data_IF_988068519326
#
_entry.id   IF_988068519326
#
_cell.length_a   1.000
_cell.length_b   1.000
_cell.length_c   1.000
_cell.angle_alpha   90.00
_cell.angle_beta   90.00
_cell.angle_gamma   90.00
#
_symmetry.space_group_name_H-M   'P 1'
#
loop_
_entity.id
_entity.type
_entity.pdbx_description
1 polymer ?
#
# COMPACT_ATOMS: atom_id res chain seq x y z
N UNK A 1 -20.17 19.31 -19.99
CA UNK A 1 -19.93 17.86 -19.97
C UNK A 1 -18.35 18.03 -19.46
N UNK A 2 -18.23 17.19 -18.06
CA UNK A 2 -17.15 16.81 -17.49
C UNK A 2 -16.84 15.00 -18.64
N UNK A 3 -15.56 15.28 -19.55
CA UNK A 3 -14.83 14.42 -20.42
C UNK A 3 -14.25 13.63 -19.09
N UNK A 4 -14.89 12.57 -18.97
CA UNK A 4 -14.36 11.36 -18.29
C UNK A 4 -13.45 10.66 -18.81
N UNK A 5 -12.17 10.83 -19.82
CA UNK A 5 -11.33 10.49 -20.44
C UNK A 5 -10.63 8.86 -19.90
N UNK A 6 -10.79 8.12 -20.53
CA UNK A 6 -10.20 6.48 -20.24
C UNK A 6 -8.48 7.00 -19.99
N UNK A 7 -8.47 6.41 -19.09
CA UNK A 7 -6.80 6.57 -18.46
C UNK A 7 -5.69 4.91 -18.49
N UNK A 8 -4.68 5.02 -19.27
CA UNK A 8 -4.20 4.32 -19.39
C UNK A 8 -2.80 4.16 -18.84
N UNK A 9 -2.97 3.06 -17.92
CA UNK A 9 -1.63 3.11 -17.06
C UNK A 9 -0.56 2.40 -17.66
N UNK A 10 -0.08 2.78 -18.56
CA UNK A 10 1.05 2.24 -19.60
C UNK A 10 1.94 3.69 -19.84
N UNK A 11 1.05 4.48 -20.32
CA UNK A 11 1.71 5.52 -20.62
C UNK A 11 1.43 6.78 -19.25
N UNK A 12 1.27 6.15 -18.53
CA UNK A 12 1.38 7.24 -17.18
C UNK A 12 2.22 6.77 -16.22
N UNK A 13 3.16 7.68 -16.07
CA UNK A 13 4.59 7.40 -15.03
C UNK A 13 4.06 7.20 -13.60
N UNK A 14 3.27 8.45 -13.22
CA UNK A 14 2.34 8.32 -11.87
C UNK A 14 1.79 6.82 -11.17
N UNK A 15 1.07 6.49 -12.59
CA UNK A 15 0.31 5.26 -12.12
C UNK A 15 1.58 4.29 -11.87
N UNK A 16 2.18 4.17 -12.95
CA UNK A 16 3.50 3.03 -12.91
C UNK A 16 4.27 3.00 -11.28
N UNK A 17 4.38 4.20 -10.87
CA UNK A 17 5.29 4.44 -9.84
C UNK A 17 4.18 3.61 -8.66
N UNK A 18 2.96 3.92 -8.57
CA UNK A 18 2.22 3.60 -7.57
C UNK A 18 1.88 2.34 -7.63
N UNK A 19 2.39 1.38 -8.64
CA UNK A 19 1.88 0.31 -9.00
C UNK A 19 3.59 -0.74 -8.40
N UNK A 20 4.71 0.61 -8.63
CA UNK A 20 5.57 -0.18 -8.38
C UNK A 20 6.11 -0.59 -6.71
N UNK A 21 5.49 0.73 -5.95
CA UNK A 21 5.51 0.88 -4.67
C UNK A 21 4.25 -0.21 -3.86
N UNK A 22 3.36 -0.39 -4.51
CA UNK A 22 2.43 -1.16 -3.78
C UNK A 22 2.58 -2.25 -3.88
N UNK A 23 3.53 -2.98 -5.20
CA UNK A 23 4.03 -4.22 -5.36
C UNK A 23 4.83 -4.56 -4.17
N UNK A 24 6.13 -3.48 -3.60
CA UNK A 24 6.89 -3.90 -2.98
C UNK A 24 7.12 -3.91 -1.61
N UNK A 25 5.66 -3.21 -0.98
CA UNK A 25 4.85 -3.02 -0.11
C UNK A 25 4.32 -4.39 0.04
N UNK A 26 3.24 -4.86 -0.73
CA UNK A 26 2.84 -5.89 -0.74
C UNK A 26 3.79 -7.30 -0.47
N UNK A 27 4.80 -7.26 -1.49
CA UNK A 27 5.74 -8.22 -1.22
C UNK A 27 6.30 -8.69 0.00
N UNK A 28 6.58 -7.48 0.84
CA UNK A 28 7.10 -6.82 2.33
C UNK A 28 6.51 -8.32 2.97
N UNK A 29 5.20 -7.20 2.82
CA UNK A 29 3.87 -7.42 3.98
C UNK A 29 3.56 -9.05 4.29
N UNK A 30 3.64 -9.91 2.82
CA UNK A 30 3.01 -11.23 2.54
C UNK A 30 4.49 -12.02 3.40
N UNK A 31 5.39 -11.69 4.02
CA UNK A 31 7.06 -12.41 4.08
C UNK A 31 7.33 -12.83 2.49
N UNK A 32 7.15 -12.61 1.24
CA UNK A 32 7.38 -13.42 -0.04
C UNK A 32 9.23 -13.51 -0.02
N UNK A 33 9.50 -12.27 0.99
CA UNK A 33 11.06 -12.31 1.07
C UNK A 33 11.74 -13.20 1.40
N UNK A 34 11.08 -14.24 2.14
CA UNK A 34 11.76 -15.69 3.38
C UNK A 34 11.54 -16.90 2.37
N UNK A 35 10.96 -16.38 1.23
CA UNK A 35 10.66 -17.94 -0.09
C UNK A 35 12.69 -17.53 -0.51
N UNK A 36 12.62 -18.87 -0.42
CA UNK A 36 13.80 -19.76 -0.42
C UNK A 36 14.12 -20.96 -1.41
N UNK A 37 14.91 -20.99 -2.34
CA UNK A 37 14.64 -22.65 -3.31
C UNK A 37 14.77 -23.67 -2.31
N UNK A 38 14.40 -24.44 -3.06
CA UNK A 38 14.32 -25.68 -1.96
C UNK A 38 15.64 -26.57 -2.01
N UNK A 39 16.25 -26.44 -3.26
CA UNK A 39 17.63 -27.02 -3.37
C UNK A 39 18.76 -26.80 -2.54
N UNK A 40 18.69 -25.78 -3.17
CA UNK A 40 19.88 -24.29 -2.88
C UNK A 40 19.92 -23.89 -1.75
N UNK A 41 18.73 -23.78 -0.85
CA UNK A 41 18.53 -22.45 0.30
C UNK A 41 18.81 -21.10 0.09
N UNK A 42 19.07 -21.12 -1.40
CA UNK A 42 19.08 -19.09 -1.82
C UNK A 42 17.67 -18.60 -2.45
N UNK A 43 18.09 -17.43 -1.99
CA UNK A 43 16.95 -16.57 -2.56
C UNK A 43 17.28 -15.92 -4.05
N UNK A 44 15.87 -16.50 -5.08
CA UNK A 44 16.33 -16.02 -6.14
C UNK A 44 16.45 -14.38 -6.40
N UNK A 45 17.25 -14.61 -7.64
CA UNK A 45 17.68 -12.85 -8.22
C UNK A 45 16.64 -12.17 -8.02
N UNK A 46 15.05 -12.52 -8.35
CA UNK A 46 14.17 -11.19 -9.03
C UNK A 46 13.87 -11.09 -6.90
N UNK A 47 13.62 -11.98 -6.21
CA UNK A 47 13.65 -11.74 -4.36
C UNK A 47 14.46 -10.77 -3.78
N UNK A 48 16.05 -10.92 -4.16
CA UNK A 48 16.58 -9.96 -3.38
C UNK A 48 16.63 -8.76 -4.08
N UNK A 49 16.21 -8.29 -5.51
CA UNK A 49 15.65 -7.34 -6.67
C UNK A 49 14.75 -6.64 -5.60
N UNK A 50 13.26 -7.30 -5.28
CA UNK A 50 12.54 -6.61 -4.45
C UNK A 50 12.97 -6.57 -3.62
N UNK A 51 13.76 -6.99 -2.28
CA UNK A 51 13.92 -6.63 -1.44
C UNK A 51 14.65 -5.27 -1.50
N UNK A 52 15.92 -5.01 -2.46
CA UNK A 52 16.26 -4.07 -2.46
C UNK A 52 15.57 -2.71 -2.83
N UNK A 53 14.90 -3.17 -3.83
CA UNK A 53 14.09 -2.15 -4.18
C UNK A 53 12.76 -1.43 -2.76
N UNK A 54 12.26 -2.68 -1.91
CA UNK A 54 11.68 -1.91 -0.78
C UNK A 54 12.56 -1.66 0.30
N UNK A 55 13.65 -1.60 0.80
CA UNK A 55 14.39 -0.95 1.40
C UNK A 55 14.50 0.46 0.73
N UNK A 56 14.70 0.34 -0.09
CA UNK A 56 14.80 1.96 -0.54
C UNK A 56 13.65 2.58 -0.60
N UNK A 57 12.59 2.69 -0.89
CA UNK A 57 11.57 2.73 -0.89
C UNK A 57 11.10 3.43 1.12
N UNK A 58 10.86 1.98 1.47
CA UNK A 58 11.17 2.34 3.18
C UNK A 58 11.82 3.71 3.58
N UNK A 59 13.24 3.91 3.02
CA UNK A 59 14.34 4.38 3.58
C UNK A 59 13.37 6.11 2.84
N UNK A 60 12.97 6.23 1.59
CA UNK A 60 12.56 7.67 1.08
C UNK A 60 11.57 7.73 2.05
N UNK A 61 10.42 6.77 2.32
CA UNK A 61 8.95 6.80 3.50
C UNK A 61 9.64 7.79 4.62
N UNK A 62 10.46 6.92 5.42
CA UNK A 62 11.40 7.58 6.67
C UNK A 62 11.64 8.99 6.59
N UNK A 63 12.44 9.34 5.50
CA UNK A 63 12.93 11.05 5.46
C UNK A 63 11.28 11.38 5.24
N UNK A 64 10.36 11.33 5.37
CA UNK A 64 9.45 11.92 5.27
C UNK A 64 8.84 11.45 6.48
N UNK A 65 8.82 10.27 7.29
CA UNK A 65 7.81 10.19 8.19
C UNK A 65 8.70 9.09 9.29
N UNK A 66 9.55 9.71 10.08
CA UNK A 66 10.49 9.29 10.78
C UNK A 66 9.68 8.23 11.71
N UNK A 67 10.28 7.04 11.67
CA UNK A 67 10.24 5.67 12.64
C UNK A 67 8.46 4.75 12.11
N UNK A 68 8.58 5.59 10.29
CA UNK A 68 7.09 4.51 9.85
C UNK A 68 7.82 2.55 9.72
N UNK A 69 6.43 2.15 10.12
CA UNK A 69 6.53 0.78 9.86
C UNK A 69 5.50 0.82 8.91
N UNK A 70 5.70 -0.63 7.70
CA UNK A 70 5.39 -0.72 6.52
C UNK A 70 3.68 -1.24 6.51
N UNK A 71 2.94 -1.73 7.65
CA UNK A 71 1.63 -1.80 8.05
C UNK A 71 0.50 -0.58 8.30
N UNK A 72 1.59 0.20 8.52
CA UNK A 72 0.55 1.44 9.34
C UNK A 72 0.22 2.28 8.54
N UNK A 73 -0.59 3.08 7.79
CA UNK A 73 -0.58 4.42 7.06
C UNK A 73 0.23 5.74 7.16
N UNK A 74 0.78 6.06 6.35
CA UNK A 74 1.58 7.47 6.26
C UNK A 74 0.66 8.76 7.37
N UNK A 75 -0.45 8.79 6.68
CA UNK A 75 -1.49 9.23 7.56
C UNK A 75 -1.03 10.92 7.56
N UNK A 76 -1.93 11.88 7.78
CA UNK A 76 -1.93 13.51 8.13
C UNK A 76 -1.18 13.53 9.61
N UNK A 77 -0.24 14.55 10.02
CA UNK A 77 0.15 14.99 11.28
C UNK A 77 -0.03 16.30 11.50
N UNK A 78 -0.33 16.89 10.36
CA UNK A 78 -0.85 18.71 10.47
C UNK A 78 -1.85 19.14 9.30
N UNK A 79 -2.52 19.50 9.32
CA UNK A 79 -3.83 19.48 8.37
C UNK A 79 -3.63 20.01 7.25
N UNK A 80 -1.92 20.37 6.92
CA UNK A 80 -1.60 21.40 5.77
C UNK A 80 -0.81 20.22 4.95
N UNK A 81 -0.98 18.97 5.43
CA UNK A 81 0.14 17.67 4.60
C UNK A 81 -1.47 17.08 4.17
N UNK A 82 -2.34 17.18 4.03
CA UNK A 82 -3.20 17.13 2.91
C UNK A 82 -3.05 17.36 1.73
N UNK A 83 -2.40 18.10 1.80
CA UNK A 83 -2.30 19.10 0.35
C UNK A 83 -0.85 18.96 0.22
N UNK A 84 0.20 19.40 0.94
CA UNK A 84 1.65 19.62 1.12
C UNK A 84 2.27 18.32 0.64
N UNK A 85 1.81 16.69 1.42
CA UNK A 85 2.35 15.83 1.98
C UNK A 85 2.68 14.80 -0.12
N UNK A 86 4.21 14.48 -0.28
CA UNK A 86 4.96 14.32 -1.28
C UNK A 86 4.16 13.03 -1.67
N UNK A 87 3.94 12.18 -0.57
CA UNK A 87 3.53 10.79 -0.77
C UNK A 87 2.22 10.44 0.57
N UNK A 88 1.37 9.92 -0.19
CA UNK A 88 0.34 9.44 1.35
C UNK A 88 0.03 7.57 0.65
N UNK A 89 -0.13 6.83 1.86
CA UNK A 89 -1.03 5.78 1.16
C UNK A 89 -1.83 5.11 2.90
N UNK A 90 -2.86 4.59 2.41
CA UNK A 90 -3.32 3.61 3.61
C UNK A 90 -2.94 2.52 4.22
N UNK A 91 -3.35 2.09 5.32
CA UNK A 91 -2.99 1.37 5.97
C UNK A 91 -2.51 0.17 5.20
N UNK A 92 -1.57 -0.68 4.66
CA UNK A 92 -1.76 -2.10 4.01
C UNK A 92 -1.73 -3.16 4.94
N UNK A 93 -2.49 -4.13 4.59
CA UNK A 93 -3.03 -5.43 5.12
C UNK A 93 -2.37 -6.57 4.56
N UNK A 94 -1.48 -7.44 5.02
CA UNK A 94 -1.08 -8.66 4.64
C UNK A 94 -2.68 -9.44 4.06
N UNK A 95 -2.50 -10.64 3.41
CA UNK A 95 -3.22 -11.34 2.66
C UNK A 95 -3.97 -12.07 3.84
N UNK A 96 -3.30 -12.80 4.38
CA UNK A 96 -3.77 -13.47 6.02
C UNK A 96 -4.26 -13.07 6.95
N UNK A 97 -5.05 -11.82 6.74
CA UNK A 97 -5.32 -10.63 7.55
C UNK A 97 -6.75 -11.10 8.16
N UNK A 98 -7.41 -11.52 9.59
CA UNK A 98 -8.43 -11.98 9.47
C UNK A 98 -9.07 -10.54 10.22
N UNK A 99 -9.87 -10.05 9.53
CA UNK A 99 -10.50 -9.00 9.99
C UNK A 99 -11.20 -8.93 11.31
N UNK A 100 -11.62 -8.54 11.90
CA UNK A 100 -12.51 -8.62 13.10
C UNK A 100 -13.76 -7.82 13.16
N UNK A 101 -14.80 -8.06 12.76
CA UNK A 101 -16.07 -7.70 12.16
C UNK A 101 -16.81 -7.43 13.25
N UNK A 102 -16.44 -7.55 14.68
CA UNK A 102 -17.53 -7.18 16.03
C UNK A 102 -16.72 -6.00 16.52
N UNK A 103 -15.82 -5.13 15.87
CA UNK A 103 -15.61 -3.55 15.87
C UNK A 103 -16.26 -3.03 14.71
N UNK A 104 -16.34 -3.34 13.44
CA UNK A 104 -17.16 -2.84 12.59
C UNK A 104 -18.16 -2.17 12.54
N UNK A 105 -18.94 -1.15 11.73
CA UNK A 105 -20.20 -0.55 11.89
C UNK A 105 -20.93 -1.76 11.66
N UNK A 106 -22.03 -1.85 12.51
CA UNK A 106 -23.32 -3.09 12.37
C UNK A 106 -24.56 -2.88 10.91
N UNK A 107 -24.21 -3.57 10.38
CA UNK A 107 -25.06 -3.43 9.08
C UNK A 107 -26.75 -3.10 9.71
N UNK A 108 -26.97 -1.75 8.88
CA UNK A 108 -28.71 -1.29 9.46
C UNK A 108 -29.54 -2.09 8.48
N UNK A 109 -30.56 -3.17 9.43
CA UNK A 109 -31.23 -4.03 8.83
C UNK A 109 -32.23 -3.33 8.58
N UNK A 110 -32.41 -1.74 8.49
CA UNK A 110 -33.51 -1.25 7.88
C UNK A 110 -33.89 -0.51 6.89
N UNK A 111 -34.73 -0.65 6.28
CA UNK A 111 -35.36 -0.14 5.13
C UNK A 111 -34.40 1.07 4.88
N UNK A 112 -33.68 1.11 3.62
CA UNK A 112 -33.05 2.94 3.22
C UNK A 112 -34.17 3.46 3.37
N UNK A 113 -34.06 4.91 4.38
CA UNK A 113 -34.34 6.03 4.85
C UNK A 113 -34.58 6.65 3.33
N UNK A 114 -35.44 7.20 2.43
CA UNK A 114 -35.32 8.40 1.21
C UNK A 114 -34.93 9.30 2.09
N UNK A 115 -33.26 9.37 1.01
CA UNK A 115 -32.71 10.56 1.29
C UNK A 115 -33.70 11.83 0.88
N UNK A 116 -34.24 12.70 1.57
CA UNK A 116 -35.17 13.86 0.78
C UNK A 116 -33.69 14.61 0.62
#
# INVERSE_FOLDING_TARGET
MRDIGEVDSKEQLPLQMMDLILGAICFRLNNRHKIKDSNTNKRGKRTVLKEKLYKHIVYKIRELKPGFNIGESTGISAMDDKWNYPYSHWSFKPYSCVRDLSKSKKKKDGPLKPTW
#
